data_IF_167838390573
#
_entry.id   IF_167838390573
#
_cell.length_a   1.000
_cell.length_b   1.000
_cell.length_c   1.000
_cell.angle_alpha   90.00
_cell.angle_beta   90.00
_cell.angle_gamma   90.00
#
_symmetry.space_group_name_H-M   'P 1'
#
loop_
_entity.id
_entity.type
_entity.pdbx_description
1 polymer ?
#
# COMPACT_ATOMS: atom_id res chain seq x y z
N UNK A 1 16.19 53.05 -8.27
CA UNK A 1 14.79 52.64 -8.65
C UNK A 1 14.54 50.84 -8.67
N UNK A 2 14.17 50.10 -8.10
CA UNK A 2 13.75 48.63 -7.71
C UNK A 2 13.12 48.20 -6.57
N UNK A 3 12.04 47.67 -6.12
CA UNK A 3 11.55 47.30 -5.36
C UNK A 3 12.21 46.91 -4.13
N UNK A 4 12.22 46.90 -2.94
CA UNK A 4 12.37 46.07 -1.97
C UNK A 4 11.83 45.81 -1.10
N UNK A 5 10.19 45.75 -1.51
CA UNK A 5 8.92 45.20 -1.06
C UNK A 5 8.10 44.09 -1.73
N UNK A 6 8.89 43.22 -2.28
CA UNK A 6 8.34 41.25 -2.14
C UNK A 6 9.63 40.31 -1.62
N UNK A 7 10.42 40.95 -1.09
CA UNK A 7 10.97 39.77 -0.11
C UNK A 7 10.24 40.01 1.22
N UNK A 8 9.54 40.30 1.46
CA UNK A 8 8.94 40.10 3.28
C UNK A 8 7.27 39.60 3.16
N UNK A 9 6.75 38.90 1.80
CA UNK A 9 5.22 38.15 1.96
C UNK A 9 5.35 37.14 2.09
N UNK A 10 6.63 36.04 1.62
CA UNK A 10 6.39 34.72 1.64
C UNK A 10 7.31 34.13 2.85
N UNK A 11 7.43 34.86 4.16
CA UNK A 11 8.38 34.47 5.49
C UNK A 11 6.94 34.47 6.36
N UNK A 12 5.54 34.98 6.00
CA UNK A 12 4.89 34.92 7.19
C UNK A 12 3.94 34.16 7.10
N UNK A 13 3.53 33.56 5.83
CA UNK A 13 2.61 32.60 5.75
C UNK A 13 2.85 31.27 6.04
N UNK A 14 3.93 30.26 6.63
CA UNK A 14 3.89 29.50 7.16
C UNK A 14 4.42 29.72 9.28
N UNK A 15 3.65 30.93 9.52
CA UNK A 15 4.04 31.02 11.53
C UNK A 15 2.20 30.63 12.06
N UNK A 16 0.91 30.58 11.35
CA UNK A 16 0.11 30.80 11.97
C UNK A 16 -1.19 29.62 12.11
N UNK A 17 -0.08 28.41 12.28
CA UNK A 17 -1.07 27.08 12.14
C UNK A 17 -0.52 26.00 13.37
N UNK A 18 0.07 26.42 14.51
CA UNK A 18 0.64 26.12 15.88
C UNK A 18 0.42 26.62 16.72
N UNK A 19 -0.90 26.65 17.32
CA UNK A 19 -1.30 26.75 18.71
C UNK A 19 -2.43 25.74 18.88
N UNK A 20 -2.43 24.84 20.17
CA UNK A 20 -3.64 24.32 20.58
C UNK A 20 -3.43 22.53 20.87
N UNK A 21 -2.49 22.32 21.27
CA UNK A 21 -2.37 20.86 22.11
C UNK A 21 -2.37 21.32 23.38
N UNK A 22 -3.47 21.67 23.81
CA UNK A 22 -4.24 21.61 25.95
C UNK A 22 -3.80 19.88 26.18
N UNK A 23 -3.31 19.41 27.26
CA UNK A 23 -3.40 18.56 27.63
C UNK A 23 -4.98 17.73 28.38
N UNK A 24 -5.07 16.95 27.54
CA UNK A 24 -6.53 15.79 28.11
C UNK A 24 -5.73 14.38 28.99
N UNK A 25 -5.41 14.55 29.96
CA UNK A 25 -4.75 13.33 31.34
C UNK A 25 -6.40 12.58 31.39
N UNK A 26 -6.32 11.50 31.02
CA UNK A 26 -7.67 10.20 30.79
C UNK A 26 -6.87 9.41 32.29
N UNK A 27 -7.91 9.64 33.68
CA UNK A 27 -7.61 8.78 34.75
C UNK A 27 -8.57 7.30 34.20
N UNK A 28 -7.49 6.46 34.51
CA UNK A 28 -7.95 4.77 34.60
C UNK A 28 -8.26 4.41 35.24
N UNK A 29 -9.69 3.62 35.23
CA UNK A 29 -10.29 2.86 36.46
C UNK A 29 -10.79 1.81 35.60
N UNK A 30 -10.62 0.87 36.12
CA UNK A 30 -10.98 -0.97 35.74
C UNK A 30 -10.80 -0.82 37.70
N UNK A 31 -11.86 -2.17 37.66
CA UNK A 31 -12.11 -3.39 37.03
C UNK A 31 -13.29 -4.04 37.05
N UNK A 32 -13.63 -4.88 36.07
CA UNK A 32 -13.97 -6.07 36.31
C UNK A 32 -15.72 -5.81 36.60
N UNK A 33 -16.56 -6.44 35.71
CA UNK A 33 -17.79 -7.90 35.94
C UNK A 33 -18.21 -8.44 34.71
N UNK A 34 -18.13 -9.48 34.84
CA UNK A 34 -19.08 -10.30 34.17
C UNK A 34 -19.68 -10.58 32.64
N UNK A 35 -18.72 -10.97 31.74
CA UNK A 35 -19.14 -11.48 30.34
C UNK A 35 -18.77 -13.23 30.21
N UNK A 36 -20.20 -13.77 30.24
CA UNK A 36 -19.82 -15.13 30.04
C UNK A 36 -20.10 -15.82 28.67
N UNK A 37 -19.06 -16.55 28.12
CA UNK A 37 -19.81 -16.89 26.48
C UNK A 37 -20.68 -18.25 26.76
N UNK A 38 -21.74 -17.60 26.24
CA UNK A 38 -22.08 -19.01 25.09
C UNK A 38 -21.65 -19.86 24.27
N UNK A 39 -21.18 -21.18 24.70
CA UNK A 39 -20.66 -22.20 23.64
C UNK A 39 -22.01 -23.03 22.58
N UNK A 40 -21.42 -22.24 21.74
CA UNK A 40 -22.56 -22.88 20.71
C UNK A 40 -21.78 -23.94 19.93
N UNK A 41 -22.11 -25.54 19.77
CA UNK A 41 -21.46 -26.53 19.48
C UNK A 41 -21.29 -26.39 17.61
N UNK A 42 -20.37 -26.84 16.79
CA UNK A 42 -20.91 -27.12 15.30
C UNK A 42 -21.81 -28.30 15.00
N UNK A 43 -22.23 -28.13 13.70
CA UNK A 43 -23.85 -28.33 13.04
C UNK A 43 -22.71 -28.70 11.66
N UNK A 44 -22.39 -30.13 11.78
CA UNK A 44 -22.00 -30.65 10.50
C UNK A 44 -22.76 -31.08 9.18
N UNK A 45 -22.30 -31.08 8.21
CA UNK A 45 -22.14 -30.62 6.83
C UNK A 45 -23.79 -30.92 6.17
N UNK A 46 -23.89 -30.44 5.18
CA UNK A 46 -24.85 -31.05 3.96
C UNK A 46 -24.48 -30.63 2.68
N UNK A 47 -23.81 -31.37 2.27
CA UNK A 47 -23.37 -31.40 0.52
C UNK A 47 -24.69 -31.22 -0.34
N UNK A 48 -24.81 -30.24 -1.62
CA UNK A 48 -25.56 -30.08 -2.18
C UNK A 48 -25.63 -31.61 -3.20
N UNK A 49 -26.67 -32.35 -3.33
CA UNK A 49 -26.62 -32.97 -4.60
C UNK A 49 -27.85 -32.89 -5.60
N UNK A 50 -27.58 -32.86 -6.75
CA UNK A 50 -28.52 -32.64 -7.49
C UNK A 50 -29.91 -33.84 -7.71
N UNK A 51 -30.82 -33.97 -8.62
CA UNK A 51 -31.88 -34.80 -8.29
C UNK A 51 -31.46 -36.00 -9.17
N UNK A 52 -30.48 -36.13 -9.48
CA UNK A 52 -29.83 -37.37 -9.96
C UNK A 52 -28.85 -37.74 -9.47
N UNK A 53 -28.67 -37.62 -7.78
CA UNK A 53 -27.59 -38.08 -6.96
C UNK A 53 -25.91 -37.96 -6.98
N UNK A 54 -25.57 -37.31 -7.88
CA UNK A 54 -24.45 -37.34 -8.44
C UNK A 54 -23.70 -35.66 -7.54
N UNK A 55 -22.73 -36.51 -7.16
CA UNK A 55 -21.61 -35.80 -6.42
C UNK A 55 -21.48 -34.71 -7.16
N UNK A 56 -21.28 -33.60 -7.14
CA UNK A 56 -20.90 -32.52 -8.22
C UNK A 56 -19.54 -32.25 -7.23
N UNK A 57 -17.99 -32.38 -7.47
CA UNK A 57 -16.89 -31.72 -7.05
C UNK A 57 -16.85 -30.55 -8.02
N UNK A 58 -17.30 -29.56 -7.60
CA UNK A 58 -17.02 -28.11 -7.77
C UNK A 58 -15.78 -28.10 -7.15
N UNK A 59 -14.74 -27.99 -7.96
CA UNK A 59 -13.45 -27.69 -7.43
C UNK A 59 -13.44 -26.09 -7.00
N UNK A 60 -14.08 -25.22 -6.14
CA UNK A 60 -13.92 -24.14 -6.49
C UNK A 60 -13.06 -23.09 -6.55
N UNK A 61 -12.75 -22.84 -7.67
CA UNK A 61 -12.32 -21.88 -7.72
C UNK A 61 -12.74 -20.60 -7.43
N UNK A 62 -12.47 -19.96 -6.73
CA UNK A 62 -12.53 -18.41 -5.86
C UNK A 62 -12.66 -17.66 -7.15
N UNK A 63 -13.87 -17.60 -8.33
CA UNK A 63 -14.22 -17.16 -8.90
C UNK A 63 -14.02 -15.48 -8.78
N UNK A 64 -13.39 -14.81 -9.10
CA UNK A 64 -13.28 -13.12 -8.60
C UNK A 64 -15.04 -13.03 -9.91
N UNK A 65 -15.61 -12.64 -8.74
CA UNK A 65 -17.18 -12.21 -8.97
C UNK A 65 -17.15 -10.51 -10.10
N UNK A 66 -17.03 -10.46 -10.56
CA UNK A 66 -16.99 -9.41 -12.13
C UNK A 66 -18.17 -8.66 -11.73
N UNK A 67 -18.54 -7.17 -11.62
CA UNK A 67 -19.77 -6.11 -11.43
C UNK A 67 -19.84 -6.06 -13.06
N UNK A 68 -18.47 -5.83 -13.71
CA UNK A 68 -19.19 -5.55 -15.01
C UNK A 68 -17.47 -5.91 -16.14
N UNK A 69 -17.65 -5.96 -17.63
CA UNK A 69 -16.22 -5.77 -17.83
C UNK A 69 -16.07 -4.99 -18.92
N UNK A 70 -14.97 -3.84 -18.55
CA UNK A 70 -14.87 -2.85 -19.68
C UNK A 70 -14.83 -2.72 -20.80
N UNK A 71 -15.13 -2.08 -22.06
CA UNK A 71 -15.68 -2.21 -23.27
C UNK A 71 -14.23 -2.53 -23.95
N UNK A 72 -13.92 -3.54 -24.85
CA UNK A 72 -12.91 -4.23 -25.39
C UNK A 72 -11.81 -4.97 -25.07
N UNK A 73 -12.20 -5.42 -23.73
CA UNK A 73 -11.51 -6.32 -22.96
C UNK A 73 -12.38 -7.48 -22.82
N UNK A 74 -11.81 -8.73 -22.78
CA UNK A 74 -12.55 -9.89 -21.63
C UNK A 74 -12.10 -10.18 -20.33
N UNK A 75 -13.64 -10.94 -19.88
CA UNK A 75 -13.39 -11.37 -18.39
C UNK A 75 -12.25 -12.30 -17.78
N UNK A 76 -11.57 -13.08 -18.66
CA UNK A 76 -10.34 -13.46 -18.32
C UNK A 76 -9.10 -12.42 -18.40
N UNK A 77 -9.28 -11.76 -19.31
CA UNK A 77 -7.65 -10.39 -19.34
C UNK A 77 -8.46 -9.84 -17.85
N UNK A 78 -9.19 -9.60 -17.74
CA UNK A 78 -10.15 -8.27 -16.91
C UNK A 78 -9.82 -9.09 -15.06
N UNK A 79 -9.72 -10.88 -14.85
CA UNK A 79 -9.50 -11.41 -13.83
C UNK A 79 -8.74 -11.27 -13.55
N UNK A 80 -7.24 -11.32 -14.57
CA UNK A 80 -5.61 -11.66 -14.47
C UNK A 80 -5.61 -10.32 -14.10
N UNK A 81 -5.77 -9.30 -14.70
CA UNK A 81 -5.23 -7.86 -14.58
C UNK A 81 -5.05 -7.50 -13.30
N UNK A 82 -6.81 -7.47 -12.38
CA UNK A 82 -7.12 -7.38 -11.25
C UNK A 82 -6.27 -8.06 -10.01
N UNK A 83 -6.20 -9.23 -10.33
CA UNK A 83 -5.11 -10.06 -9.53
C UNK A 83 -3.74 -9.53 -9.37
N UNK A 84 -3.02 -9.39 -10.72
CA UNK A 84 -1.94 -8.65 -10.93
C UNK A 84 -2.13 -7.21 -9.64
N UNK A 85 -3.06 -6.27 -10.41
CA UNK A 85 -3.23 -5.14 -9.62
C UNK A 85 -3.64 -4.93 -8.33
N UNK A 86 -4.19 -6.10 -7.81
CA UNK A 86 -4.52 -6.39 -6.25
C UNK A 86 -3.25 -6.59 -5.43
N UNK A 87 -2.47 -7.98 -5.95
CA UNK A 87 -1.42 -8.02 -5.62
C UNK A 87 0.25 -6.58 -5.26
N UNK A 88 0.10 -5.12 -6.70
CA UNK A 88 0.60 -4.50 -6.37
C UNK A 88 0.36 -3.04 -5.36
N UNK A 89 -1.40 -2.88 -4.95
CA UNK A 89 -2.07 -2.13 -4.53
C UNK A 89 -1.42 -2.98 -3.06
N UNK A 90 -1.42 -4.01 -2.95
CA UNK A 90 -0.58 -4.70 -1.64
C UNK A 90 0.62 -4.32 -1.13
N UNK A 91 1.31 -4.00 -1.57
CA UNK A 91 2.35 -3.46 -2.00
C UNK A 91 3.03 -2.33 -1.50
N UNK A 92 2.21 -1.59 -2.92
CA UNK A 92 2.26 0.22 -2.40
C UNK A 92 1.41 0.56 -1.23
N UNK A 93 0.21 0.23 -0.69
CA UNK A 93 0.09 0.03 0.84
C UNK A 93 1.08 -0.44 1.75
N UNK A 94 1.43 -1.38 2.26
CA UNK A 94 2.68 -1.71 2.66
C UNK A 94 3.93 -0.43 2.77
N UNK A 95 4.26 -0.76 1.46
CA UNK A 95 5.39 0.52 1.32
C UNK A 95 4.89 1.58 1.79
N UNK A 96 3.42 2.47 1.51
CA UNK A 96 3.51 3.58 2.99
C UNK A 96 3.68 3.57 4.06
N UNK A 97 3.26 2.04 5.01
CA UNK A 97 3.65 1.42 6.13
C UNK A 97 4.94 1.91 7.01
N UNK A 98 5.95 0.70 5.80
CA UNK A 98 7.50 0.70 5.50
C UNK A 98 8.03 2.28 6.01
N UNK A 99 7.80 3.76 4.89
CA UNK A 99 8.19 4.64 4.82
C UNK A 99 8.09 5.54 6.22
N UNK A 100 6.61 5.38 6.89
CA UNK A 100 6.28 5.76 7.85
C UNK A 100 6.87 5.69 9.15
N UNK A 101 6.97 3.67 8.81
CA UNK A 101 7.99 3.30 10.54
C UNK A 101 9.37 4.10 9.80
N UNK A 102 10.48 4.17 9.38
CA UNK A 102 11.50 4.30 9.14
C UNK A 102 11.62 6.08 9.02
N UNK A 103 10.34 6.86 8.97
CA UNK A 103 10.62 8.30 9.24
C UNK A 103 10.68 8.66 10.46
N UNK A 104 9.62 7.71 11.38
CA UNK A 104 9.32 7.36 12.68
C UNK A 104 10.75 7.06 13.80
N UNK A 105 11.29 6.10 13.13
CA UNK A 105 12.61 5.51 13.78
C UNK A 105 14.02 6.24 13.64
N UNK A 106 13.81 6.76 12.65
CA UNK A 106 15.54 6.81 11.87
C UNK A 106 15.63 8.12 12.78
N UNK A 107 17.49 7.67 13.31
CA UNK A 107 18.37 8.16 14.05
C UNK A 107 19.89 8.62 13.17
N UNK A 108 20.53 9.85 13.99
CA UNK A 108 21.64 10.25 13.31
C UNK A 108 22.43 11.79 13.04
N UNK A 109 23.44 11.69 12.16
CA UNK A 109 23.35 13.07 11.91
C UNK A 109 22.45 13.66 11.28
N UNK A 110 22.58 12.62 10.17
CA UNK A 110 21.25 13.08 9.27
C UNK A 110 19.81 13.21 9.16
N UNK A 111 19.51 12.83 10.61
CA UNK A 111 18.46 12.84 11.03
C UNK A 111 17.27 13.51 10.52
N UNK A 112 16.91 14.75 10.44
CA UNK A 112 15.85 15.67 9.99
C UNK A 112 16.00 15.32 8.32
N UNK A 113 17.43 15.72 7.45
CA UNK A 113 17.00 15.39 6.43
C UNK A 113 16.51 14.03 5.58
N UNK A 114 16.51 13.07 6.15
CA UNK A 114 16.31 11.69 6.11
C UNK A 114 14.00 11.70 6.32
N UNK A 115 14.39 12.38 7.65
CA UNK A 115 12.95 12.30 8.49
C UNK A 115 12.25 13.08 7.20
N UNK A 116 12.35 14.30 6.84
CA UNK A 116 11.57 14.81 5.99
C UNK A 116 11.37 14.70 4.80
N UNK A 117 12.49 13.52 3.78
CA UNK A 117 12.62 13.23 2.68
C UNK A 117 11.35 12.60 2.70
N UNK A 118 11.21 11.42 3.41
CA UNK A 118 10.22 10.07 3.33
C UNK A 118 9.10 10.99 3.67
N UNK A 119 8.59 11.58 3.92
CA UNK A 119 7.55 12.12 3.97
C UNK A 119 6.69 12.65 2.31
N UNK A 120 6.92 12.98 1.47
CA UNK A 120 6.31 13.24 0.29
C UNK A 120 6.35 12.14 -0.97
N UNK A 121 7.17 11.28 -0.10
CA UNK A 121 7.21 9.90 -0.79
C UNK A 121 6.46 9.12 -0.38
N UNK A 122 5.92 8.81 1.33
CA UNK A 122 4.45 8.12 1.14
C UNK A 122 3.33 9.00 0.79
N UNK A 123 3.28 10.15 0.24
CA UNK A 123 2.09 11.00 -0.09
C UNK A 123 2.32 10.36 -2.13
N UNK A 124 3.59 10.18 -2.46
CA UNK A 124 3.13 9.61 -3.52
C UNK A 124 2.67 7.58 -3.70
N UNK A 125 3.67 7.03 -2.77
CA UNK A 125 3.17 5.62 -2.91
C UNK A 125 1.35 5.94 -2.15
N UNK A 126 0.94 6.39 -1.84
CA UNK A 126 -0.35 6.30 -0.98
C UNK A 126 -1.32 6.46 -2.11
N UNK A 127 -0.86 7.77 -3.28
CA UNK A 127 -1.59 8.15 -4.54
C UNK A 127 -1.67 6.93 -5.79
N UNK A 128 -0.02 6.23 -5.82
CA UNK A 128 -0.18 5.43 -6.41
C UNK A 128 -0.96 4.37 -6.19
N UNK A 129 -1.56 3.52 -4.50
CA UNK A 129 -1.82 2.67 -4.52
C UNK A 129 -3.27 2.99 -4.41
N UNK A 130 -3.79 3.99 -4.61
CA UNK A 130 -5.59 4.82 -5.09
C UNK A 130 -6.02 4.83 -6.37
N UNK A 131 -4.95 5.33 -7.15
CA UNK A 131 -4.94 4.88 -8.38
C UNK A 131 -5.15 3.37 -9.06
N UNK A 132 -4.22 2.60 -8.40
CA UNK A 132 -4.34 0.92 -8.74
C UNK A 132 -5.53 0.53 -8.38
N UNK A 133 -5.71 0.83 -6.79
CA UNK A 133 -7.10 0.26 -6.39
C UNK A 133 -8.90 1.15 -7.37
N UNK A 134 -8.96 2.08 -7.71
CA UNK A 134 -9.62 2.59 -8.62
C UNK A 134 -9.47 2.29 -9.93
N UNK A 135 -8.31 1.54 -10.34
CA UNK A 135 -7.90 1.10 -11.69
C UNK A 135 -8.86 -0.47 -11.97
N UNK A 136 -8.64 -1.20 -10.67
CA UNK A 136 -9.21 -2.76 -9.98
C UNK A 136 -10.91 -2.30 -10.03
N UNK A 137 -11.48 -1.50 -9.58
CA UNK A 137 -12.87 -1.04 -9.37
C UNK A 137 -13.22 -0.40 -10.83
N UNK A 138 -12.42 -0.11 -11.54
CA UNK A 138 -12.62 0.22 -13.14
C UNK A 138 -12.94 -1.03 -14.02
N UNK A 139 -11.51 -1.82 -13.69
CA UNK A 139 -12.09 -3.57 -14.61
C UNK A 139 -13.21 -4.49 -13.83
N UNK A 140 -13.86 -3.85 -12.97
CA UNK A 140 -15.34 -4.32 -12.25
C UNK A 140 -14.63 -5.34 -11.24
N UNK A 141 -13.47 -5.17 -10.70
CA UNK A 141 -13.32 -5.64 -9.25
C UNK A 141 -13.84 -5.08 -8.06
N UNK A 142 -13.13 -6.21 -6.91
CA UNK A 142 -13.08 -5.24 -6.12
C UNK A 142 -11.99 -4.94 -4.91
N UNK A 143 -11.22 -3.85 -4.98
CA UNK A 143 -10.29 -3.21 -4.35
C UNK A 143 -10.22 -3.69 -3.02
N UNK A 144 -9.20 -4.86 -2.67
CA UNK A 144 -9.09 -5.09 -0.82
C UNK A 144 -7.59 -4.75 -0.01
N UNK A 145 -7.65 -2.98 0.26
CA UNK A 145 -7.11 -2.48 0.99
C UNK A 145 -7.08 -2.76 2.53
N UNK A 146 -7.46 -3.81 2.75
CA UNK A 146 -7.43 -3.74 4.54
C UNK A 146 -6.15 -4.79 4.81
N UNK A 147 -5.24 -4.54 6.30
CA UNK A 147 -4.18 -5.17 6.85
C UNK A 147 -3.70 -6.21 6.55
N UNK A 148 -5.16 -7.34 6.24
CA UNK A 148 -5.21 -8.74 6.57
C UNK A 148 -4.92 -9.19 5.00
N UNK A 149 -5.14 -8.25 4.65
CA UNK A 149 -5.31 -8.53 2.74
C UNK A 149 -4.28 -8.51 2.61
N UNK A 150 -3.46 -7.16 3.20
CA UNK A 150 -1.70 -6.87 2.43
C UNK A 150 -0.80 -8.20 2.97
N UNK A 151 -1.51 -8.50 3.79
CA UNK A 151 -0.86 -9.75 4.91
C UNK A 151 -0.82 -11.00 3.87
N UNK A 152 -1.78 -11.22 3.64
CA UNK A 152 -2.04 -12.48 2.38
C UNK A 152 -1.56 -12.32 0.79
N UNK A 153 -1.40 -10.94 0.37
CA UNK A 153 -1.10 -10.96 -0.85
C UNK A 153 0.47 -10.35 -0.97
N UNK A 154 1.20 -10.63 -0.08
CA UNK A 154 2.31 -10.37 0.02
C UNK A 154 3.07 -11.51 -0.26
N UNK A 155 3.72 -11.35 -1.35
CA UNK A 155 4.98 -12.06 -1.96
C UNK A 155 6.22 -11.42 -2.32
N UNK A 156 6.77 -10.52 -1.75
CA UNK A 156 7.68 -10.26 -1.10
C UNK A 156 8.20 -10.10 -0.27
N UNK A 157 9.39 -9.76 -0.20
CA UNK A 157 10.19 -10.41 1.44
C UNK A 157 10.00 -9.08 2.51
N UNK A 158 9.12 -9.07 3.52
CA UNK A 158 9.22 -8.80 4.51
C UNK A 158 10.27 -7.48 4.76
N UNK A 159 9.97 -6.11 5.72
CA UNK A 159 11.03 -5.58 5.84
C UNK A 159 11.74 -5.58 7.00
N UNK A 160 13.43 -6.18 6.86
CA UNK A 160 13.40 -6.70 8.50
C UNK A 160 13.96 -5.50 9.37
N UNK A 161 13.99 -3.92 9.54
CA UNK A 161 14.52 -3.25 10.13
C UNK A 161 13.15 -2.90 11.57
N UNK A 162 13.75 -3.19 12.48
CA UNK A 162 12.83 -3.64 13.87
C UNK A 162 13.63 -2.16 14.17
N UNK A 163 12.24 -1.02 14.88
CA UNK A 163 13.08 0.12 16.23
C UNK A 163 13.54 1.26 15.54
N UNK A 164 14.21 1.74 16.55
CA UNK A 164 15.45 2.39 15.85
C UNK A 164 16.41 1.88 15.89
N UNK A 165 16.64 2.51 14.03
CA UNK A 165 18.23 2.48 13.91
C UNK A 165 18.82 3.95 13.10
N UNK A 166 20.14 4.08 12.92
CA UNK A 166 20.65 4.99 12.59
C UNK A 166 20.17 5.20 10.93
N UNK A 167 20.10 6.55 9.72
CA UNK A 167 20.35 6.61 8.64
C UNK A 167 20.38 6.13 7.56
N UNK A 168 21.76 5.39 8.16
CA UNK A 168 22.61 4.57 6.91
C UNK A 168 21.87 3.16 6.95
N UNK A 169 21.39 2.60 8.02
CA UNK A 169 20.81 1.82 7.92
C UNK A 169 19.73 0.82 7.76
N UNK A 170 18.86 2.25 7.90
CA UNK A 170 17.23 3.00 7.52
C UNK A 170 17.20 2.49 5.45
N UNK A 171 18.48 3.78 5.23
CA UNK A 171 18.38 3.93 3.84
C UNK A 171 18.87 2.24 3.15
N UNK A 172 19.48 2.02 3.34
CA UNK A 172 19.93 0.39 2.85
C UNK A 172 18.45 -0.23 2.75
N UNK A 173 18.14 -0.87 4.09
CA UNK A 173 16.95 -1.85 4.43
C UNK A 173 15.74 -1.03 3.42
N UNK A 174 15.67 0.15 3.38
CA UNK A 174 14.57 0.62 1.88
C UNK A 174 14.62 0.27 0.80
N UNK A 175 16.66 0.66 0.44
CA UNK A 175 16.93 0.44 -0.96
C UNK A 175 16.74 -1.13 -1.50
N UNK A 176 17.23 -2.22 -0.75
CA UNK A 176 16.77 -3.63 -0.77
C UNK A 176 15.16 -3.36 -1.00
N UNK A 177 14.51 -3.50 -0.54
CA UNK A 177 12.54 -3.20 -0.24
C UNK A 177 12.37 -2.43 -1.95
N UNK A 178 13.12 -1.60 -1.86
CA UNK A 178 12.67 -0.65 -3.78
C UNK A 178 13.17 -1.74 -4.47
N UNK A 179 14.27 -2.29 -3.90
CA UNK A 179 14.89 -2.96 -5.57
C UNK A 179 13.52 -4.28 -5.75
N UNK A 180 13.00 -5.08 -4.87
CA UNK A 180 12.25 -6.12 -5.12
C UNK A 180 11.05 -5.55 -4.92
N UNK A 181 10.30 -4.56 -5.07
CA UNK A 181 9.33 -3.73 -5.29
C UNK A 181 9.16 -2.93 -7.01
N UNK A 182 10.61 -2.04 -7.46
CA UNK A 182 10.57 -2.05 -8.32
C UNK A 182 10.90 -2.89 -9.70
N UNK A 183 11.55 -4.39 -9.08
CA UNK A 183 11.83 -5.66 -10.27
C UNK A 183 10.02 -6.50 -10.39
N UNK A 184 9.39 -6.39 -8.87
CA UNK A 184 7.77 -6.78 -9.50
C UNK A 184 6.90 -5.83 -9.82
N UNK A 185 6.98 -4.81 -9.91
CA UNK A 185 6.27 -3.64 -10.96
C UNK A 185 6.72 -4.07 -12.39
N UNK A 186 8.36 -4.13 -12.46
CA UNK A 186 8.55 -4.46 -14.11
C UNK A 186 7.61 -5.81 -14.52
N UNK A 187 7.88 -6.80 -13.78
CA UNK A 187 7.06 -7.68 -14.30
C UNK A 187 5.98 -7.90 -14.16
N UNK A 188 4.63 -7.16 -13.31
CA UNK A 188 3.64 -6.84 -13.57
C UNK A 188 3.56 -5.77 -15.24
N UNK A 189 4.20 -4.95 -15.11
CA UNK A 189 4.24 -4.16 -16.25
C UNK A 189 4.32 -4.89 -17.65
N UNK A 190 5.42 -6.54 -17.92
CA UNK A 190 5.16 -7.10 -18.49
C UNK A 190 4.40 -7.95 -18.88
N UNK A 191 3.60 -8.34 -17.79
CA UNK A 191 2.62 -9.14 -18.05
C UNK A 191 0.81 -8.22 -18.72
N UNK A 192 0.98 -6.92 -17.72
CA UNK A 192 -0.37 -6.40 -17.96
C UNK A 192 -0.26 -5.21 -19.41
N UNK A 193 0.67 -5.53 -19.99
CA UNK A 193 1.43 -5.03 -21.48
C UNK A 193 0.61 -5.81 -22.65
N UNK A 194 0.33 -7.46 -22.36
CA UNK A 194 -0.05 -8.81 -23.18
C UNK A 194 -1.79 -8.46 -22.79
N UNK A 195 -2.62 -7.62 -21.36
CA UNK A 195 -3.49 -7.95 -20.84
C UNK A 195 -4.37 -6.78 -21.34
N UNK A 196 -3.93 -5.75 -20.61
CA UNK A 196 -4.28 -4.49 -20.52
C UNK A 196 -3.25 -3.36 -20.61
N UNK A 197 -3.45 -2.72 -22.05
CA UNK A 197 -1.96 -2.15 -21.76
C UNK A 197 -2.37 -0.18 -21.17
N UNK A 198 -3.64 -0.49 -20.75
CA UNK A 198 -4.17 0.94 -19.93
C UNK A 198 -3.55 0.34 -18.64
N UNK A 199 -3.65 -0.63 -17.86
CA UNK A 199 -3.58 -1.12 -16.63
C UNK A 199 -1.81 -0.87 -16.47
N UNK A 200 -0.84 -1.57 -17.84
CA UNK A 200 0.56 -1.51 -17.51
C UNK A 200 0.79 -0.18 -17.86
N UNK A 201 0.55 0.64 -18.38
CA UNK A 201 0.66 2.35 -18.34
C UNK A 201 0.56 2.87 -16.76
N UNK A 202 -0.48 2.78 -16.07
CA UNK A 202 -0.58 3.18 -14.78
C UNK A 202 0.63 2.59 -14.27
N UNK A 203 0.51 1.62 -13.92
CA UNK A 203 2.39 1.22 -12.97
C UNK A 203 3.80 1.07 -13.87
N UNK A 204 3.68 1.53 -15.14
CA UNK A 204 5.29 2.37 -15.52
C UNK A 204 5.32 4.02 -15.03
N UNK A 205 4.12 4.64 -14.83
CA UNK A 205 4.24 5.73 -14.37
C UNK A 205 4.61 5.73 -12.30
N UNK A 206 3.70 4.56 -11.98
CA UNK A 206 4.64 4.57 -10.94
C UNK A 206 5.64 3.94 -10.82
N UNK A 207 6.07 3.41 -11.43
CA UNK A 207 7.66 2.48 -11.39
C UNK A 207 8.97 4.20 -11.76
N UNK A 208 8.02 4.66 -11.89
CA UNK A 208 9.39 5.99 -13.03
C UNK A 208 9.32 7.18 -11.57
N UNK A 209 8.16 6.93 -11.04
CA UNK A 209 8.52 7.95 -9.56
C UNK A 209 9.29 6.90 -8.19
N UNK A 210 9.13 5.74 -8.16
CA UNK A 210 9.84 4.79 -7.51
C UNK A 210 11.31 4.68 -7.92
N UNK A 211 11.41 4.81 -9.15
CA UNK A 211 13.34 4.78 -9.53
C UNK A 211 14.01 6.02 -9.18
N UNK A 212 12.75 6.86 -9.12
CA UNK A 212 13.65 8.57 -8.91
C UNK A 212 13.99 8.36 -7.55
N UNK A 213 12.75 8.30 -6.46
CA UNK A 213 12.97 8.19 -5.08
C UNK A 213 14.16 7.04 -4.93
N UNK A 214 14.27 6.21 -5.47
CA UNK A 214 15.63 5.00 -4.94
C UNK A 214 16.63 5.45 -5.43
N UNK A 215 17.13 6.59 -6.44
CA UNK A 215 17.96 7.51 -6.84
C UNK A 215 18.42 8.58 -5.74
N UNK A 216 18.03 8.89 -5.17
CA UNK A 216 17.36 10.18 -4.12
C UNK A 216 18.22 9.11 -2.63
N UNK A 217 17.49 7.68 -2.01
CA UNK A 217 18.12 6.95 -1.37
C UNK A 217 19.77 6.62 -1.75
N UNK A 218 20.06 6.43 -3.00
CA UNK A 218 21.21 5.67 -3.36
C UNK A 218 22.83 6.98 -3.15
N UNK A 219 21.45 7.93 -3.25
CA UNK A 219 22.92 8.94 -3.33
C UNK A 219 23.26 9.52 -2.04
N UNK A 220 22.62 9.18 -1.08
CA UNK A 220 22.83 8.93 0.32
C UNK A 220 24.08 8.53 0.59
N UNK A 221 24.31 7.59 0.12
CA UNK A 221 25.03 6.34 0.44
C UNK A 221 26.50 6.39 -0.28
N UNK A 222 26.43 7.34 -1.56
CA UNK A 222 28.03 7.03 -2.45
C UNK A 222 29.06 7.27 -2.16
#
# INVERSE_FOLDING_TARGET
>A
MRNSSQLSTNANKARHHWRHAEHVIFPIKDPMTSWRPSAARPAAGQGHVDWEGRSLKMKGRNIMTLAFVVPGLDEAASEKAIAILQNRLSQEQEAALVLKHAHWNVTGPNFIAVHEMLDPEVESVLAQADETAERIATLGGTPDGRADAITRNRTWKPFDVEGRAGTEAYLKALIEYYDAFIADDRKAIAELDELDVISSNVIQDHVQQLEKFQWFMRSHLA
#
